data_IF_302251509208
#
_entry.id   IF_302251509208
#
_cell.length_a   1.000
_cell.length_b   1.000
_cell.length_c   1.000
_cell.angle_alpha   90.00
_cell.angle_beta   90.00
_cell.angle_gamma   90.00
#
_symmetry.space_group_name_H-M   'P 1'
#
loop_
_entity.id
_entity.type
_entity.pdbx_description
1 polymer ?
#
# COMPACT_ATOMS: atom_id res chain seq x y z
N UNK A 1 -33.15 9.74 -8.38
CA UNK A 1 -31.96 10.88 -8.20
C UNK A 1 -32.20 12.03 -7.35
N UNK A 2 -31.44 11.85 -6.48
CA UNK A 2 -31.18 12.99 -5.13
C UNK A 2 -31.08 14.52 -5.73
N UNK A 3 -31.61 15.45 -5.70
CA UNK A 3 -31.39 17.07 -6.36
C UNK A 3 -30.21 17.63 -5.91
N UNK A 4 -29.34 17.20 -6.80
CA UNK A 4 -27.94 18.81 -6.79
C UNK A 4 -28.25 19.85 -6.02
N UNK A 5 -27.52 20.34 -5.15
CA UNK A 5 -27.77 21.96 -4.82
C UNK A 5 -27.98 22.78 -6.02
N UNK A 6 -29.07 23.61 -5.94
CA UNK A 6 -29.33 24.86 -7.13
C UNK A 6 -27.72 25.49 -7.59
N UNK A 7 -27.13 25.82 -6.53
CA UNK A 7 -25.55 26.13 -7.08
C UNK A 7 -24.22 25.80 -7.52
N UNK A 8 -24.74 23.76 -7.59
CA UNK A 8 -23.83 22.85 -7.75
C UNK A 8 -23.44 23.00 -9.47
N UNK A 9 -22.69 23.95 -9.75
CA UNK A 9 -21.63 23.87 -11.23
C UNK A 9 -21.15 22.21 -11.49
N UNK A 10 -22.27 21.67 -12.32
CA UNK A 10 -21.76 20.24 -13.03
C UNK A 10 -20.81 20.83 -14.15
N UNK A 11 -19.82 20.37 -13.78
CA UNK A 11 -18.47 20.12 -14.98
C UNK A 11 -18.31 18.68 -15.37
N UNK A 12 -18.76 18.83 -17.20
CA UNK A 12 -18.66 17.67 -17.78
C UNK A 12 -16.64 17.23 -18.08
N UNK A 13 -17.03 16.13 -18.70
CA UNK A 13 -15.09 16.30 -19.09
C UNK A 13 -14.80 17.66 -20.28
N UNK A 14 -15.47 17.95 -21.58
CA UNK A 14 -15.06 18.75 -22.31
C UNK A 14 -14.99 20.22 -21.42
N UNK A 15 -15.68 20.24 -20.50
CA UNK A 15 -16.04 21.56 -19.97
C UNK A 15 -14.49 21.86 -18.69
N UNK A 16 -14.40 20.36 -17.99
CA UNK A 16 -13.07 20.36 -17.04
C UNK A 16 -11.46 20.75 -18.54
N UNK A 17 -11.83 19.67 -18.89
CA UNK A 17 -10.63 20.05 -20.10
C UNK A 17 -10.20 21.29 -20.81
N UNK A 18 -11.43 22.08 -20.86
CA UNK A 18 -11.51 23.70 -21.48
C UNK A 18 -11.22 24.18 -20.11
N UNK A 19 -11.26 24.28 -19.14
CA UNK A 19 -11.09 24.90 -17.52
C UNK A 19 -9.37 25.11 -17.18
N UNK A 20 -9.04 23.85 -17.56
CA UNK A 20 -7.83 23.44 -17.29
C UNK A 20 -6.70 23.98 -18.73
N UNK A 21 -6.91 23.67 -19.71
CA UNK A 21 -6.16 24.21 -20.74
C UNK A 21 -6.17 26.13 -20.83
N UNK A 22 -7.43 26.79 -20.05
CA UNK A 22 -7.25 28.07 -19.88
C UNK A 22 -6.69 28.53 -18.76
N UNK A 23 -6.34 27.42 -17.94
CA UNK A 23 -6.03 27.66 -16.67
C UNK A 23 -4.14 28.18 -16.79
N UNK A 24 -4.21 29.41 -15.23
CA UNK A 24 -2.34 29.08 -15.79
C UNK A 24 -1.98 28.86 -14.49
N UNK A 25 -2.30 28.12 -13.66
CA UNK A 25 -1.67 27.37 -12.38
C UNK A 25 -0.63 26.45 -12.92
N UNK A 26 0.27 26.07 -11.93
CA UNK A 26 1.46 25.53 -12.66
C UNK A 26 1.27 23.98 -12.77
N UNK A 27 0.06 23.46 -11.54
CA UNK A 27 -0.49 22.06 -12.15
C UNK A 27 -1.48 21.87 -13.33
N UNK A 28 -1.64 23.13 -13.93
CA UNK A 28 -2.59 23.18 -14.93
C UNK A 28 -1.59 23.18 -16.49
N UNK A 29 -0.86 23.59 -16.54
CA UNK A 29 0.69 24.17 -17.20
C UNK A 29 1.60 22.80 -17.43
N UNK A 30 1.99 22.16 -16.03
CA UNK A 30 2.00 20.36 -16.37
C UNK A 30 1.68 19.94 -16.99
N UNK A 31 0.22 19.69 -16.56
CA UNK A 31 -0.65 18.83 -17.34
C UNK A 31 -0.61 19.24 -18.91
N UNK A 32 -0.92 20.75 -19.22
CA UNK A 32 -0.91 20.77 -20.45
C UNK A 32 0.10 20.79 -21.10
N UNK A 33 1.75 20.71 -20.56
CA UNK A 33 2.79 20.31 -21.30
C UNK A 33 2.95 19.17 -21.76
N UNK A 34 1.95 18.06 -20.82
CA UNK A 34 2.45 16.47 -21.15
C UNK A 34 0.81 16.21 -22.24
N UNK A 35 -0.02 16.69 -21.86
CA UNK A 35 -0.83 16.48 -22.81
C UNK A 35 -0.58 16.92 -24.23
N UNK A 36 0.04 18.27 -24.46
CA UNK A 36 0.55 18.39 -25.93
C UNK A 36 2.01 18.24 -26.34
N UNK A 37 2.52 17.97 -25.70
CA UNK A 37 3.85 17.21 -25.88
C UNK A 37 3.90 16.02 -26.04
N UNK A 38 3.05 15.33 -25.25
CA UNK A 38 3.35 13.91 -25.40
C UNK A 38 2.12 12.61 -25.90
N UNK A 39 1.14 13.33 -24.95
CA UNK A 39 -0.26 12.30 -25.13
C UNK A 39 -0.78 12.33 -26.69
N UNK A 40 -0.96 14.15 -26.96
CA UNK A 40 -1.82 13.63 -28.32
C UNK A 40 -1.00 13.72 -29.31
N UNK A 41 0.51 14.03 -29.60
CA UNK A 41 1.12 13.54 -30.68
C UNK A 41 1.74 12.24 -30.70
N UNK A 42 1.46 11.89 -29.61
CA UNK A 42 1.71 9.85 -29.55
C UNK A 42 -0.04 9.20 -30.17
N UNK A 43 -1.04 9.93 -29.38
CA UNK A 43 -2.26 9.43 -30.59
C UNK A 43 -2.36 9.85 -32.20
N UNK A 44 -2.36 10.95 -32.26
CA UNK A 44 -1.94 11.19 -33.59
C UNK A 44 -0.81 10.37 -34.67
N UNK A 45 0.16 10.06 -34.03
CA UNK A 45 1.38 9.01 -35.03
C UNK A 45 0.78 7.71 -35.14
N UNK A 46 -0.04 7.02 -33.56
CA UNK A 46 0.48 5.62 -33.30
C UNK A 46 -0.90 5.09 -33.16
N UNK A 47 -1.74 6.16 -32.95
CA UNK A 47 -3.69 5.57 -33.01
C UNK A 47 -3.18 5.38 -31.16
N UNK A 48 -2.74 5.28 -30.38
CA UNK A 48 -2.34 5.18 -29.10
C UNK A 48 -1.95 5.73 -28.41
N UNK A 49 -1.98 6.22 -26.78
CA UNK A 49 -0.55 6.68 -26.25
C UNK A 49 -0.88 5.81 -24.78
N UNK A 50 0.51 5.11 -24.86
CA UNK A 50 0.69 4.53 -23.57
C UNK A 50 1.08 4.81 -22.24
N UNK A 51 1.15 4.69 -21.24
CA UNK A 51 1.22 5.34 -20.00
C UNK A 51 2.93 4.60 -19.88
N UNK A 52 4.08 5.31 -20.10
CA UNK A 52 5.39 4.91 -19.62
C UNK A 52 4.68 3.88 -18.45
N UNK A 53 5.82 2.48 -18.24
CA UNK A 53 5.58 1.85 -17.16
C UNK A 53 6.16 2.22 -15.97
N UNK A 54 5.53 3.39 -15.42
CA UNK A 54 6.22 4.03 -13.99
C UNK A 54 5.76 3.03 -13.33
N UNK A 55 6.38 1.65 -12.99
CA UNK A 55 5.79 0.75 -12.24
C UNK A 55 5.27 1.28 -10.92
N UNK A 56 3.68 1.02 -11.45
CA UNK A 56 2.87 1.46 -10.60
C UNK A 56 2.50 0.31 -9.57
N UNK A 57 2.29 0.12 -8.75
CA UNK A 57 1.68 -1.10 -7.75
C UNK A 57 0.14 -1.50 -8.28
N UNK A 58 0.43 -1.60 -9.99
CA UNK A 58 -0.92 -1.85 -10.56
C UNK A 58 -0.18 -2.91 -11.51
N UNK A 59 -0.39 -4.41 -10.81
CA UNK A 59 -0.30 -5.30 -11.54
C UNK A 59 -1.34 -5.62 -12.53
N UNK A 60 -1.44 -5.91 -13.73
CA UNK A 60 -2.00 -6.55 -14.80
C UNK A 60 -3.45 -6.40 -14.82
N UNK A 61 -4.23 -5.87 -15.46
CA UNK A 61 -5.72 -5.81 -15.11
C UNK A 61 -5.99 -7.51 -14.78
N UNK A 62 -5.71 -7.93 -13.27
CA UNK A 62 -6.27 -8.77 -13.09
C UNK A 62 -7.63 -8.58 -12.66
N UNK A 63 -8.62 -9.75 -13.30
CA UNK A 63 -9.72 -9.80 -13.19
C UNK A 63 -9.83 -10.74 -11.74
N UNK A 64 -9.91 -9.63 -10.39
CA UNK A 64 -9.90 -10.25 -9.18
C UNK A 64 -11.79 -9.86 -9.31
N UNK A 65 -12.02 -11.31 -8.92
CA UNK A 65 -13.73 -11.70 -8.91
C UNK A 65 -14.42 -12.27 -7.92
N UNK A 66 -13.51 -12.86 -7.03
CA UNK A 66 -13.56 -13.14 -5.49
C UNK A 66 -12.66 -12.78 -4.78
N UNK A 67 -13.01 -13.66 -3.34
CA UNK A 67 -11.72 -13.67 -2.25
C UNK A 67 -10.77 -14.34 -2.76
N UNK A 68 -10.67 -15.85 -3.35
CA UNK A 68 -9.61 -16.42 -3.72
C UNK A 68 -8.66 -15.59 -4.63
N UNK A 69 -9.30 -14.63 -5.55
CA UNK A 69 -8.37 -13.85 -6.39
C UNK A 69 -7.44 -13.43 -5.90
N UNK A 70 -8.33 -12.39 -4.92
CA UNK A 70 -7.76 -11.40 -4.37
C UNK A 70 -6.84 -11.88 -3.20
N UNK A 71 -6.65 -13.25 -3.10
CA UNK A 71 -5.82 -13.49 -1.69
C UNK A 71 -4.43 -13.89 -2.55
N UNK A 72 -4.69 -14.92 -3.40
CA UNK A 72 -3.46 -14.84 -4.57
C UNK A 72 -2.84 -13.90 -5.07
N UNK A 73 -3.37 -12.60 -5.60
CA UNK A 73 -2.55 -11.18 -6.00
C UNK A 73 -1.77 -10.69 -4.73
N UNK A 74 -2.64 -11.16 -3.49
CA UNK A 74 -1.76 -10.17 -2.50
C UNK A 74 -0.70 -11.28 -2.13
N UNK A 75 -0.97 -12.27 -1.93
CA UNK A 75 0.40 -13.25 -2.16
C UNK A 75 1.45 -13.24 -2.95
N UNK A 76 1.08 -12.83 -4.11
CA UNK A 76 1.89 -13.12 -5.03
C UNK A 76 2.82 -11.80 -5.04
N UNK A 77 2.24 -10.53 -4.93
CA UNK A 77 2.87 -9.27 -4.15
C UNK A 77 3.88 -9.61 -3.41
N UNK A 78 3.06 -9.90 -2.22
CA UNK A 78 4.59 -10.18 -1.07
C UNK A 78 5.73 -10.98 -1.16
N UNK A 79 5.31 -12.54 -2.04
CA UNK A 79 6.53 -13.13 -2.77
C UNK A 79 7.64 -12.50 -3.19
N UNK A 80 6.52 -11.31 -4.10
CA UNK A 80 7.71 -10.58 -5.77
C UNK A 80 8.15 -9.19 -4.50
N UNK A 81 7.96 -8.66 -3.65
CA UNK A 81 8.19 -7.40 -3.54
C UNK A 81 8.91 -7.31 -1.83
N UNK A 82 8.47 -8.64 -1.32
CA UNK A 82 8.73 -8.50 -0.06
C UNK A 82 9.00 -9.98 0.65
N UNK A 83 10.20 -10.62 -0.05
CA UNK A 83 10.65 -11.93 -0.60
C UNK A 83 11.17 -12.42 1.25
N UNK A 84 11.30 -11.33 2.01
CA UNK A 84 11.56 -11.74 3.61
C UNK A 84 10.25 -12.07 4.65
N UNK A 85 9.15 -11.39 3.91
CA UNK A 85 7.85 -11.96 4.68
C UNK A 85 7.52 -12.87 4.71
N UNK A 86 7.68 -12.80 6.21
CA UNK A 86 6.44 -14.39 7.25
C UNK A 86 5.49 -14.29 7.15
N UNK A 87 4.75 -15.10 5.55
CA UNK A 87 3.94 -15.01 5.39
C UNK A 87 2.63 -16.36 5.77
N UNK A 88 1.78 -16.45 6.93
CA UNK A 88 1.22 -17.37 7.58
C UNK A 88 -0.64 -17.47 7.07
N UNK A 89 -0.73 -17.68 6.05
CA UNK A 89 -2.19 -18.08 5.92
C UNK A 89 -3.27 -18.76 6.39
N UNK A 90 -4.37 -18.42 6.12
CA UNK A 90 -5.65 -18.44 7.13
C UNK A 90 -6.15 -19.68 5.88
N UNK A 91 -6.06 -21.52 6.13
CA UNK A 91 -6.57 -22.08 5.27
C UNK A 91 -7.61 -22.98 5.71
N UNK A 92 -8.94 -21.61 5.92
CA UNK A 92 -10.60 -22.46 6.52
C UNK A 92 -10.99 -22.69 5.41
N UNK A 93 -11.25 -22.60 3.80
CA UNK A 93 -11.22 -22.86 2.95
C UNK A 93 -11.34 -24.16 2.84
N UNK A 94 -10.48 -25.47 3.25
CA UNK A 94 -9.90 -26.82 3.16
C UNK A 94 -11.01 -27.32 4.00
N UNK A 95 -11.47 -26.92 5.18
CA UNK A 95 -12.34 -27.44 6.18
C UNK A 95 -13.64 -27.55 5.59
N UNK A 96 -14.01 -28.65 4.32
CA UNK A 96 -14.81 -28.42 3.26
C UNK A 96 -15.93 -29.71 3.78
N UNK A 97 -15.10 -30.46 4.66
CA UNK A 97 -15.96 -31.67 5.29
C UNK A 97 -16.29 -31.28 6.98
N UNK A 98 -17.35 -32.44 7.56
CA UNK A 98 -17.45 -31.84 9.11
C UNK A 98 -16.15 -32.78 9.87
N UNK A 99 -15.72 -33.64 9.27
CA UNK A 99 -14.48 -34.44 9.86
C UNK A 99 -13.29 -33.29 9.65
N UNK A 100 -13.31 -32.60 9.04
CA UNK A 100 -11.56 -31.56 8.71
C UNK A 100 -11.93 -30.47 9.55
N UNK A 101 -13.45 -29.65 9.90
CA UNK A 101 -14.13 -28.85 10.80
C UNK A 101 -13.78 -29.36 12.14
N UNK A 102 -13.98 -30.45 12.54
CA UNK A 102 -14.12 -31.11 14.34
C UNK A 102 -12.31 -31.88 14.65
N UNK A 103 -11.36 -31.80 13.12
CA UNK A 103 -10.21 -32.05 13.32
C UNK A 103 -9.81 -31.02 13.40
N UNK A 104 -9.76 -29.67 12.56
CA UNK A 104 -9.19 -28.44 12.92
C UNK A 104 -9.39 -27.79 14.00
N UNK A 105 -10.72 -27.83 14.82
CA UNK A 105 -11.35 -27.08 15.98
C UNK A 105 -9.75 -28.23 17.21
N UNK A 106 -10.23 -29.25 16.84
CA UNK A 106 -8.99 -30.10 18.18
C UNK A 106 -7.31 -29.83 18.02
N UNK A 107 -7.28 -29.45 16.58
CA UNK A 107 -5.71 -28.59 16.51
C UNK A 107 -5.82 -27.10 17.07
N UNK A 108 -6.65 -26.37 17.39
CA UNK A 108 -7.13 -25.27 18.07
C UNK A 108 -7.23 -23.99 16.57
N UNK A 109 -7.53 -24.47 15.91
CA UNK A 109 -8.13 -23.52 15.21
C UNK A 109 -9.47 -23.38 15.16
N UNK A 110 -9.52 -21.65 15.35
CA UNK A 110 -11.37 -21.53 15.59
C UNK A 110 -11.79 -20.22 13.95
N UNK A 111 -13.26 -20.26 13.86
CA UNK A 111 -13.23 -19.74 13.36
C UNK A 111 -13.57 -18.08 13.59
N UNK A 112 -13.11 -17.35 12.77
CA UNK A 112 -12.79 -15.65 12.63
C UNK A 112 -11.12 -15.49 12.42
N UNK A 113 -10.42 -16.60 12.24
CA UNK A 113 -8.87 -16.52 12.37
C UNK A 113 -8.20 -15.86 10.69
N UNK A 114 -7.83 -14.70 10.67
CA UNK A 114 -7.55 -13.79 9.34
C UNK A 114 -7.59 -14.51 8.47
N UNK A 115 -7.75 -14.52 7.27
CA UNK A 115 -7.31 -14.67 5.99
C UNK A 115 -5.67 -15.10 5.49
N UNK A 116 -4.88 -13.84 6.06
CA UNK A 116 -3.63 -13.53 5.62
C UNK A 116 -3.00 -12.89 6.89
N UNK A 117 -1.81 -13.36 7.71
CA UNK A 117 -0.74 -12.66 8.26
C UNK A 117 0.69 -12.84 8.22
N UNK A 118 1.03 -11.77 8.49
CA UNK A 118 2.75 -11.50 8.25
C UNK A 118 3.23 -11.46 9.76
N UNK A 119 3.93 -12.16 9.51
CA UNK A 119 4.50 -12.40 11.27
C UNK A 119 6.00 -11.57 11.54
N UNK A 120 6.86 -11.40 10.44
CA UNK A 120 7.77 -9.71 11.08
C UNK A 120 7.11 -8.94 11.73
N UNK A 121 7.78 -8.26 13.14
CA UNK A 121 7.01 -7.69 13.46
C UNK A 121 8.00 -5.75 12.70
N UNK A 122 7.08 -5.25 12.64
CA UNK A 122 7.30 -4.10 11.72
C UNK A 122 6.67 -2.64 12.39
N UNK A 123 7.09 -1.58 11.95
CA UNK A 123 6.44 -0.35 12.26
C UNK A 123 5.85 -0.22 13.61
N UNK A 124 6.14 -1.01 14.63
CA UNK A 124 6.14 -0.79 16.26
C UNK A 124 4.66 -2.00 16.28
N UNK A 125 4.58 -2.33 15.24
CA UNK A 125 3.36 -4.05 15.50
C UNK A 125 4.17 -5.10 14.91
N UNK A 126 3.93 -6.15 15.98
CA UNK A 126 4.24 -7.18 16.60
C UNK A 126 3.90 -8.13 14.67
N UNK A 127 3.31 -8.29 14.63
CA UNK A 127 2.62 -8.35 13.28
C UNK A 127 1.65 -7.76 12.27
N UNK A 128 0.95 -8.08 11.06
CA UNK A 128 0.35 -7.09 10.34
C UNK A 128 -1.03 -9.06 10.40
N UNK A 129 -2.43 -8.40 10.27
CA UNK A 129 -3.12 -9.14 10.30
C UNK A 129 -4.07 -8.75 9.29
N UNK A 130 -4.82 -9.30 8.44
CA UNK A 130 -5.31 -9.18 7.06
C UNK A 130 -6.72 -10.18 6.61
N UNK A 131 -7.69 -9.41 6.52
CA UNK A 131 -9.16 -10.24 6.34
C UNK A 131 -9.28 -9.68 5.37
N UNK A 132 -9.73 -10.37 4.27
CA UNK A 132 -9.80 -10.10 3.05
C UNK A 132 -11.12 -10.36 2.82
N UNK A 133 -11.71 -9.55 1.87
CA UNK A 133 -13.70 -9.58 1.73
C UNK A 133 -13.62 -9.66 -0.29
N UNK A 134 -14.15 -10.20 -0.53
CA UNK A 134 -14.83 -9.81 -2.12
C UNK A 134 -14.65 -9.13 -2.57
N UNK A 135 -13.82 -8.51 -4.01
CA UNK A 135 -13.68 -7.45 -4.22
C UNK A 135 -15.23 -6.60 -4.99
N UNK A 136 -15.89 -7.29 -4.92
CA UNK A 136 -17.00 -7.00 -5.90
C UNK A 136 -17.93 -6.19 -4.79
N UNK A 137 -17.53 -6.07 -3.34
CA UNK A 137 -17.78 -5.29 -1.95
C UNK A 137 -19.22 -5.95 -1.37
N UNK A 138 -19.56 -7.05 -1.69
CA UNK A 138 -20.82 -7.63 -1.48
C UNK A 138 -20.69 -8.44 0.00
N UNK A 139 -19.10 -8.41 0.29
CA UNK A 139 -18.63 -9.51 1.33
C UNK A 139 -19.10 -8.93 2.88
N UNK A 140 -20.11 -9.62 3.60
CA UNK A 140 -20.37 -9.30 4.83
C UNK A 140 -19.34 -10.15 5.72
N UNK A 141 -19.12 -9.15 6.88
CA UNK A 141 -17.80 -8.75 7.46
C UNK A 141 -18.63 -9.67 8.83
N UNK A 142 -18.30 -11.05 9.38
CA UNK A 142 -18.86 -11.09 10.10
C UNK A 142 -18.36 -11.39 12.05
N UNK A 143 -19.27 -11.07 12.84
CA UNK A 143 -18.84 -10.82 13.93
C UNK A 143 -17.57 -11.36 15.09
N UNK A 144 -17.66 -12.59 14.32
CA UNK A 144 -16.73 -13.37 15.38
C UNK A 144 -14.80 -12.82 14.14
N UNK A 145 -15.31 -12.41 13.05
CA UNK A 145 -14.15 -11.81 12.60
C UNK A 145 -13.57 -10.51 12.82
N UNK A 146 -14.66 -9.88 13.35
CA UNK A 146 -14.50 -8.59 14.33
C UNK A 146 -13.70 -8.94 15.67
N UNK A 147 -14.29 -9.34 16.19
CA UNK A 147 -13.78 -10.05 17.70
C UNK A 147 -12.18 -10.43 17.98
N UNK A 148 -11.81 -11.13 17.06
CA UNK A 148 -10.65 -11.62 16.49
C UNK A 148 -9.39 -10.75 16.23
N UNK A 149 -9.62 -9.81 15.33
CA UNK A 149 -8.84 -9.03 14.81
C UNK A 149 -8.82 -7.86 16.35
N UNK A 150 -10.12 -7.47 16.54
CA UNK A 150 -9.82 -6.30 18.09
C UNK A 150 -8.90 -7.17 18.76
N UNK A 151 -9.27 -8.11 19.15
CA UNK A 151 -7.90 -9.46 20.06
C UNK A 151 -6.60 -9.05 19.51
N UNK A 152 -6.50 -9.05 18.25
CA UNK A 152 -5.13 -9.05 17.54
C UNK A 152 -4.60 -7.21 18.12
N UNK A 153 -5.78 -6.46 17.41
CA UNK A 153 -4.76 -5.47 17.98
C UNK A 153 -4.25 -4.98 18.81
N UNK A 154 -5.32 -5.32 19.98
CA UNK A 154 -5.47 -5.48 21.42
C UNK A 154 -3.96 -5.91 22.14
N UNK A 155 -2.96 -6.95 21.38
CA UNK A 155 -2.01 -7.57 21.05
C UNK A 155 -0.93 -6.98 20.77
N UNK A 156 -1.60 -5.82 19.89
CA UNK A 156 -0.33 -5.30 19.11
C UNK A 156 0.10 -5.08 17.84
N UNK A 157 -0.95 -6.11 17.03
CA UNK A 157 -0.61 -6.56 15.32
C UNK A 157 -1.42 -4.93 15.26
N UNK A 158 -1.21 -5.29 13.55
CA UNK A 158 -1.84 -4.33 12.99
C UNK A 158 -2.71 -5.12 12.35
N UNK A 159 -4.04 -4.53 11.83
CA UNK A 159 -5.25 -4.93 11.57
C UNK A 159 -5.82 -4.63 10.45
N UNK A 160 -6.41 -5.34 9.39
CA UNK A 160 -6.87 -4.99 8.34
C UNK A 160 -8.63 -5.46 7.64
N UNK A 161 -9.14 -4.95 7.16
CA UNK A 161 -10.11 -5.78 6.55
C UNK A 161 -10.48 -5.03 5.48
N UNK A 162 -10.35 -5.36 4.05
CA UNK A 162 -10.25 -5.03 3.05
C UNK A 162 -10.70 -5.87 1.80
N UNK A 163 -11.54 -5.48 0.84
CA UNK A 163 -11.72 -6.09 -0.40
C UNK A 163 -11.04 -5.67 -1.68
N UNK A 164 -10.43 -4.34 -1.47
CA UNK A 164 -9.36 -3.81 -2.55
C UNK A 164 -8.13 -3.97 -2.08
N UNK A 165 -7.87 -4.61 -3.64
CA UNK A 165 -6.33 -4.74 -3.58
C UNK A 165 -5.45 -3.29 -3.32
N UNK A 166 -5.52 -2.28 -3.85
CA UNK A 166 -4.65 -1.18 -3.78
C UNK A 166 -5.04 -1.01 -2.22
N UNK A 167 -5.62 -1.09 -1.32
CA UNK A 167 -6.08 -0.01 -0.41
C UNK A 167 -4.57 -1.51 0.29
N UNK A 168 -5.31 -2.86 0.70
CA UNK A 168 -4.34 -3.84 0.77
C UNK A 168 -2.94 -3.85 0.60
N UNK A 169 -2.31 -3.26 -0.68
CA UNK A 169 -0.93 -3.14 -0.83
C UNK A 169 -0.29 -2.06 -0.49
N UNK A 170 -1.26 -0.58 -0.46
CA UNK A 170 -0.53 0.45 0.49
C UNK A 170 -0.23 0.19 1.63
N UNK A 171 -1.12 -0.42 2.20
CA UNK A 171 -1.26 -1.06 3.64
C UNK A 171 -0.10 -1.52 4.15
N UNK A 172 0.44 -2.77 3.16
CA UNK A 172 1.63 -3.98 3.27
C UNK A 172 2.72 -2.76 3.36
N UNK A 173 2.67 -2.09 2.02
CA UNK A 173 3.94 -0.86 1.82
C UNK A 173 4.30 -0.06 2.95
N UNK A 174 3.10 0.67 4.15
CA UNK A 174 3.13 1.63 5.02
C UNK A 174 3.77 0.88 6.56
N UNK A 175 3.37 -0.39 6.83
CA UNK A 175 3.54 -1.56 7.41
C UNK A 175 5.20 -1.98 7.39
N UNK A 176 5.41 -2.17 5.83
CA UNK A 176 6.64 -2.56 5.89
C UNK A 176 7.84 -1.00 5.69
N UNK A 177 7.31 -0.06 5.34
CA UNK A 177 7.86 1.25 5.24
C UNK A 177 8.81 1.38 6.81
N UNK A 178 10.27 1.17 6.36
CA UNK A 178 11.19 1.35 7.96
C UNK A 178 11.15 3.19 7.67
N UNK A 179 10.90 3.51 9.27
CA UNK A 179 10.34 4.85 9.71
C UNK A 179 11.86 5.27 9.55
N UNK A 180 11.74 6.41 8.70
CA UNK A 180 13.28 7.14 7.99
C UNK A 180 13.84 7.48 9.62
N UNK A 181 12.73 7.76 10.07
CA UNK A 181 13.43 8.53 11.49
C UNK A 181 14.28 7.21 12.38
N UNK A 182 13.65 5.85 12.59
CA UNK A 182 15.02 4.94 13.01
C UNK A 182 15.87 4.46 12.40
N UNK A 183 16.06 4.69 10.51
CA UNK A 183 17.11 4.59 10.11
C UNK A 183 18.15 5.85 10.56
N UNK A 184 17.75 6.48 10.59
CA UNK A 184 18.55 8.12 10.37
C UNK A 184 19.09 8.04 11.99
N UNK A 185 18.13 7.50 13.17
CA UNK A 185 18.55 7.47 14.43
C UNK A 185 19.85 5.86 15.16
N UNK A 186 19.73 4.74 13.96
CA UNK A 186 20.39 4.25 13.75
C UNK A 186 21.93 4.87 13.24
N UNK A 187 21.60 5.25 12.38
CA UNK A 187 22.79 5.78 11.30
C UNK A 187 23.41 7.27 12.16
N UNK A 188 22.71 8.08 13.21
CA UNK A 188 23.25 8.98 13.86
C UNK A 188 23.63 8.24 15.16
N UNK A 189 23.08 7.32 15.64
CA UNK A 189 23.92 6.34 16.84
C UNK A 189 25.39 6.09 16.34
N UNK A 190 25.39 5.17 14.96
CA UNK A 190 25.99 4.64 14.58
C UNK A 190 27.65 5.71 14.56
N UNK A 191 27.27 6.86 13.55
CA UNK A 191 28.17 7.83 13.59
C UNK A 191 28.70 8.90 14.90
N UNK A 192 27.45 8.50 15.74
CA UNK A 192 27.90 9.08 17.64
C UNK A 192 29.59 8.06 17.96
N UNK A 193 29.08 6.92 17.30
CA UNK A 193 29.99 5.70 17.84
C UNK A 193 31.47 6.43 17.11
N UNK A 194 31.43 6.57 15.65
CA UNK A 194 32.64 7.01 14.95
C UNK A 194 33.16 8.03 15.48
N UNK A 195 32.51 9.27 15.72
CA UNK A 195 33.05 10.92 16.42
C UNK A 195 33.81 10.34 17.79
N UNK A 196 33.53 9.58 18.54
CA UNK A 196 34.29 9.47 19.70
C UNK A 196 35.57 8.72 19.72
N UNK A 197 36.24 8.59 18.44
CA UNK A 197 37.85 8.36 17.68
C UNK A 197 38.72 9.43 16.72
N UNK A 198 37.70 10.25 16.86
CA UNK A 198 38.34 11.65 16.00
C UNK A 198 37.96 12.61 17.00
N UNK A 199 39.17 14.00 16.87
CA UNK A 199 39.58 15.27 17.48
C UNK A 199 38.56 15.70 17.40
N UNK A 200 37.81 16.89 18.38
CA UNK A 200 36.85 17.90 18.12
C UNK A 200 36.69 18.60 17.18
N UNK A 201 37.81 19.07 16.05
CA UNK A 201 38.36 19.96 15.02
C UNK A 201 38.02 19.14 13.54
N UNK A 202 37.49 18.09 13.54
CA UNK A 202 37.19 17.23 12.50
C UNK A 202 35.92 17.23 12.38
N UNK A 203 34.70 17.19 13.45
CA UNK A 203 33.72 16.98 13.16
C UNK A 203 32.84 17.83 12.61
N UNK A 204 33.28 19.31 12.71
CA UNK A 204 32.17 20.24 11.91
C UNK A 204 32.41 20.34 10.27
N UNK A 205 33.40 19.88 9.54
CA UNK A 205 33.63 20.00 8.07
C UNK A 205 32.58 18.77 7.41
N UNK A 206 32.61 17.59 8.39
CA UNK A 206 31.94 16.58 7.85
C UNK A 206 30.20 16.46 8.20
N UNK A 207 29.70 17.21 8.97
CA UNK A 207 28.41 17.86 9.19
C UNK A 207 27.71 18.31 8.38
N UNK A 208 28.30 19.60 7.80
CA UNK A 208 27.94 20.53 6.90
C UNK A 208 28.06 19.87 5.27
N UNK A 209 28.99 19.03 5.29
CA UNK A 209 29.27 18.40 3.77
C UNK A 209 27.91 17.81 3.52
N UNK A 210 27.39 16.38 4.43
CA UNK A 210 26.54 15.94 4.04
C UNK A 210 24.94 16.23 4.43
N UNK A 211 24.72 17.83 4.72
CA UNK A 211 23.39 18.01 4.54
C UNK A 211 23.00 18.39 3.52
N UNK A 212 24.13 19.30 3.04
CA UNK A 212 24.04 20.13 1.87
C UNK A 212 23.82 19.60 0.16
N UNK A 213 24.17 18.18 0.57
CA UNK A 213 23.82 17.28 -0.48
C UNK A 213 22.52 16.46 -0.86
N UNK A 214 21.91 16.67 -0.01
CA UNK A 214 20.45 16.17 0.52
C UNK A 214 19.01 17.15 -0.11
N UNK A 215 19.49 18.50 -0.07
CA UNK A 215 18.51 19.53 -0.65
C UNK A 215 18.31 20.12 -2.23
N UNK A 216 19.57 19.48 -2.36
CA UNK A 216 19.62 19.92 -4.51
C UNK A 216 20.06 19.00 -5.17
N UNK A 217 19.02 18.37 -5.35
CA UNK A 217 18.28 17.27 -6.74
C UNK A 217 17.28 16.83 -6.32
N UNK A 218 16.11 17.09 -7.02
CA UNK A 218 14.82 16.90 -7.87
C UNK A 218 13.80 17.53 -7.58
#
# INVERSE_FOLDING_TARGET
MEKSHPDTVLLYEPGLYQLVCNSRLPIAEAFQGWVFGEVLPSIRKIGSYKLPESEPLYCKQMKLINETDLHYAVVEYLKKYHPKALILPGLGVYQDTSYKRCDAWRKGYMGGQPDLMIMNPSNGFHGFAIELKTPKGTGEVKDNQVAWLEALNKNGYQTLISNDYTEIVLDIEEYFRVDKTKKLLKEIKNLKIKCKTLKASQCKEVVIRQIGYTVGKY
#
